data_IF_672820586334
#
_entry.id   IF_672820586334
#
_cell.length_a   1.000
_cell.length_b   1.000
_cell.length_c   1.000
_cell.angle_alpha   90.00
_cell.angle_beta   90.00
_cell.angle_gamma   90.00
#
_symmetry.space_group_name_H-M   'P 1'
#
loop_
_entity.id
_entity.type
_entity.pdbx_description
1 polymer ?
#
# COMPACT_ATOMS: atom_id res chain seq x y z
N UNK A 1 -7.55 2.09 15.45
CA UNK A 1 -7.08 -0.12 15.78
C UNK A 1 -6.03 0.36 14.47
N UNK A 2 -5.98 0.27 13.26
CA UNK A 2 -4.13 0.52 12.68
C UNK A 2 -3.59 0.94 13.90
N UNK A 3 -3.24 1.90 14.55
CA UNK A 3 -2.19 2.59 15.04
C UNK A 3 -1.82 1.39 15.87
N UNK A 4 -2.74 0.62 16.77
CA UNK A 4 -2.24 -0.64 17.67
C UNK A 4 -1.52 -1.82 17.02
N UNK A 5 -2.24 -2.23 16.05
CA UNK A 5 -1.68 -2.74 14.90
C UNK A 5 -0.03 -2.48 14.43
N UNK A 6 0.09 -1.48 14.17
CA UNK A 6 1.47 -0.45 13.57
C UNK A 6 3.09 -1.47 14.15
N UNK A 7 2.77 -2.20 15.39
CA UNK A 7 4.28 -2.82 15.57
C UNK A 7 4.19 -4.75 15.73
N UNK A 8 2.60 -5.08 14.65
CA UNK A 8 3.07 -6.00 14.58
C UNK A 8 2.86 -6.58 13.52
N UNK A 9 4.11 -7.72 12.99
CA UNK A 9 3.98 -8.13 11.80
C UNK A 9 2.98 -8.76 11.22
N UNK A 10 2.77 -8.62 10.13
CA UNK A 10 1.37 -8.90 9.19
C UNK A 10 1.27 -10.93 9.37
N UNK A 11 2.56 -11.21 9.22
CA UNK A 11 2.88 -12.93 9.58
C UNK A 11 1.87 -13.16 11.38
N UNK A 12 2.65 -12.44 11.52
CA UNK A 12 1.82 -12.85 13.08
C UNK A 12 0.28 -12.37 13.02
N UNK A 13 -0.08 -11.76 12.56
CA UNK A 13 -1.32 -11.29 12.29
C UNK A 13 -2.38 -12.61 11.83
N UNK A 14 -1.55 -13.22 10.33
CA UNK A 14 -2.26 -14.16 10.27
C UNK A 14 -2.97 -15.04 11.15
N UNK A 15 -1.60 -15.69 12.08
CA UNK A 15 -1.30 -16.43 13.08
C UNK A 15 -2.34 -16.59 14.28
N UNK A 16 -2.57 -15.27 14.47
CA UNK A 16 -3.84 -14.69 15.35
C UNK A 16 -5.18 -15.17 14.97
N UNK A 17 -5.25 -14.37 13.29
CA UNK A 17 -6.61 -14.83 12.74
C UNK A 17 -6.73 -16.22 12.20
N UNK A 18 -5.80 -17.00 11.99
CA UNK A 18 -6.06 -18.55 12.07
C UNK A 18 -6.25 -19.48 13.47
N UNK A 19 -5.45 -18.79 14.28
CA UNK A 19 -5.87 -19.79 15.92
C UNK A 19 -7.34 -19.01 16.29
N UNK A 20 -7.61 -17.83 16.42
CA UNK A 20 -9.07 -18.11 16.36
C UNK A 20 -10.46 -18.25 15.23
N UNK A 21 -9.97 -18.72 14.29
CA UNK A 21 -10.64 -19.30 13.35
C UNK A 21 -10.58 -20.69 13.63
N UNK A 22 -9.36 -21.63 13.69
CA UNK A 22 -9.81 -22.88 14.77
C UNK A 22 -10.60 -23.27 16.27
N UNK A 23 -10.70 -21.72 16.81
CA UNK A 23 -11.21 -21.58 18.18
C UNK A 23 -12.81 -21.28 17.85
N UNK A 24 -13.29 -20.48 16.42
CA UNK A 24 -14.37 -20.63 16.48
C UNK A 24 -15.36 -22.02 15.83
N UNK A 25 -14.57 -22.42 15.29
CA UNK A 25 -14.48 -24.30 14.61
C UNK A 25 -15.14 -24.78 15.92
N UNK A 26 -13.87 -25.25 16.98
CA UNK A 26 -14.31 -25.56 17.82
C UNK A 26 -15.08 -25.44 18.75
N UNK A 27 -15.28 -23.90 18.67
CA UNK A 27 -16.43 -23.55 19.69
C UNK A 27 -17.94 -24.09 19.40
N UNK A 28 -18.35 -23.77 17.55
CA UNK A 28 -19.20 -24.21 17.21
C UNK A 28 -19.14 -25.82 17.25
N UNK A 29 -18.11 -26.71 17.18
CA UNK A 29 -18.73 -28.00 17.53
C UNK A 29 -19.04 -28.36 18.74
N UNK A 30 -18.51 -28.14 19.79
CA UNK A 30 -18.81 -28.06 21.05
C UNK A 30 -19.86 -27.72 21.71
N UNK A 31 -20.42 -26.43 20.84
CA UNK A 31 -21.77 -26.03 20.91
C UNK A 31 -23.23 -26.79 20.17
N UNK A 32 -22.50 -27.79 19.18
CA UNK A 32 -23.25 -28.57 18.31
C UNK A 32 -23.73 -29.80 19.60
N UNK A 33 -22.84 -30.57 20.33
CA UNK A 33 -22.79 -31.03 20.97
C UNK A 33 -23.67 -31.07 22.34
N UNK A 34 -23.88 -29.77 22.27
CA UNK A 34 -24.35 -29.56 23.62
C UNK A 34 -25.83 -28.80 23.60
N UNK A 35 -26.00 -28.82 22.37
CA UNK A 35 -27.40 -28.24 22.11
C UNK A 35 -27.94 -28.59 20.50
N UNK A 36 -28.27 -29.77 20.51
CA UNK A 36 -28.36 -30.34 19.05
C UNK A 36 -29.58 -30.07 18.01
N UNK A 37 -30.20 -28.88 19.06
CA UNK A 37 -31.66 -28.37 18.85
C UNK A 37 -31.99 -27.06 17.88
N UNK A 38 -30.95 -26.60 16.99
CA UNK A 38 -30.57 -25.75 16.09
C UNK A 38 -30.99 -26.50 14.79
N UNK A 39 -31.32 -27.13 14.88
CA UNK A 39 -31.48 -27.88 13.05
C UNK A 39 -30.49 -27.61 12.22
N UNK A 40 -31.25 -27.87 10.88
CA UNK A 40 -30.04 -27.63 9.57
C UNK A 40 -29.73 -26.29 9.64
N UNK A 41 -28.37 -26.30 9.95
CA UNK A 41 -27.87 -24.64 9.83
C UNK A 41 -27.07 -24.45 8.17
N UNK A 42 -27.44 -25.47 7.19
CA UNK A 42 -26.90 -25.56 6.12
C UNK A 42 -26.92 -24.33 5.54
N UNK A 43 -28.53 -23.44 5.43
CA UNK A 43 -28.82 -22.70 4.53
C UNK A 43 -28.20 -21.44 5.22
N UNK A 44 -28.05 -21.21 6.89
CA UNK A 44 -27.38 -19.86 6.66
C UNK A 44 -26.45 -20.07 6.68
N UNK A 45 -25.39 -20.67 6.59
CA UNK A 45 -23.76 -21.42 6.25
C UNK A 45 -23.43 -21.03 5.36
N UNK A 46 -24.13 -21.38 4.15
CA UNK A 46 -23.98 -20.61 2.77
C UNK A 46 -24.64 -19.50 2.65
N UNK A 47 -25.47 -18.91 3.05
CA UNK A 47 -25.74 -17.16 3.17
C UNK A 47 -24.50 -16.66 3.41
N UNK A 48 -24.02 -17.09 5.09
CA UNK A 48 -22.79 -16.08 5.50
C UNK A 48 -21.65 -16.17 4.95
N UNK A 49 -21.47 -17.10 4.36
CA UNK A 49 -20.38 -17.72 3.43
C UNK A 49 -19.97 -16.98 2.53
N UNK A 50 -21.47 -17.13 1.62
CA UNK A 50 -21.89 -16.29 -0.05
C UNK A 50 -21.57 -14.50 0.73
N UNK A 51 -21.75 -13.92 1.44
CA UNK A 51 -21.70 -12.57 1.88
C UNK A 51 -20.36 -11.99 2.16
N UNK A 52 -19.67 -13.72 2.90
CA UNK A 52 -18.35 -13.12 3.55
C UNK A 52 -17.00 -13.21 2.29
N UNK A 53 -17.67 -14.06 1.33
CA UNK A 53 -16.54 -13.99 -0.20
C UNK A 53 -17.10 -12.69 -0.79
N UNK A 54 -18.04 -12.23 -0.96
CA UNK A 54 -18.75 -10.86 -1.63
C UNK A 54 -17.88 -9.96 -0.80
N UNK A 55 -17.88 -9.58 -0.14
CA UNK A 55 -17.19 -8.56 0.93
C UNK A 55 -15.79 -8.84 0.44
N UNK A 56 -14.77 -10.25 0.55
CA UNK A 56 -13.64 -10.03 0.29
C UNK A 56 -13.10 -9.63 -1.00
N UNK A 57 -14.41 -9.85 -2.12
CA UNK A 57 -14.10 -9.87 -3.18
C UNK A 57 -13.39 -8.38 -3.74
N UNK A 58 -14.61 -7.47 -3.70
CA UNK A 58 -14.87 -6.27 -2.90
C UNK A 58 -13.38 -5.71 -2.54
N UNK A 59 -13.49 -5.68 -1.31
CA UNK A 59 -12.25 -5.45 -0.87
C UNK A 59 -10.86 -5.86 -1.04
N UNK A 60 -10.65 -7.07 -2.09
CA UNK A 60 -9.57 -7.15 -2.85
C UNK A 60 -9.93 -6.25 -3.97
N UNK A 61 -10.35 -6.04 -4.62
CA UNK A 61 -10.31 -4.94 -6.15
C UNK A 61 -9.82 -3.92 -5.60
N UNK A 62 -10.80 -3.57 -4.17
CA UNK A 62 -10.27 -2.03 -4.06
C UNK A 62 -8.61 -2.13 -3.01
N UNK A 63 -8.04 -3.07 -3.28
CA UNK A 63 -6.48 -3.20 -2.38
C UNK A 63 -5.65 -3.39 -3.67
N UNK A 64 -6.17 -4.16 -4.69
CA UNK A 64 -5.34 -4.17 -6.50
C UNK A 64 -5.63 -2.69 -6.67
N UNK A 65 -6.80 -2.37 -6.61
CA UNK A 65 -7.09 -0.74 -7.08
C UNK A 65 -5.71 0.46 -6.51
N UNK A 66 -5.57 0.73 -5.46
CA UNK A 66 -4.83 1.20 -4.55
C UNK A 66 -3.27 0.93 -4.88
N UNK A 67 -3.17 -0.26 -5.07
CA UNK A 67 -1.84 -1.08 -4.99
C UNK A 67 -1.29 -0.55 -6.72
N UNK A 68 -2.29 -0.48 -7.48
CA UNK A 68 -2.38 -0.01 -9.11
C UNK A 68 -1.90 1.37 -9.22
N UNK A 69 -2.38 2.11 -8.56
CA UNK A 69 -2.42 3.32 -8.42
C UNK A 69 -1.24 4.03 -7.73
N UNK A 70 -0.40 3.44 -6.16
CA UNK A 70 0.67 3.56 -6.42
C UNK A 70 1.86 3.13 -7.04
N UNK A 71 1.72 1.93 -7.74
CA UNK A 71 2.94 1.82 -9.01
C UNK A 71 2.57 2.86 -9.73
N UNK A 72 1.70 3.37 -10.72
CA UNK A 72 1.25 4.06 -11.71
C UNK A 72 2.05 5.64 -11.50
N UNK A 73 1.87 5.61 -10.33
CA UNK A 73 2.28 7.16 -9.33
C UNK A 73 4.21 7.32 -9.44
N UNK A 74 4.65 5.86 -9.28
CA UNK A 74 6.15 5.60 -9.27
C UNK A 74 6.73 6.47 -10.66
N UNK A 75 5.72 5.47 -11.78
CA UNK A 75 6.14 6.33 -13.00
C UNK A 75 6.29 7.32 -13.90
N UNK A 76 4.90 7.91 -13.18
CA UNK A 76 4.20 9.22 -13.37
C UNK A 76 5.42 9.76 -12.63
N UNK A 77 6.03 9.89 -11.48
CA UNK A 77 6.82 11.04 -10.73
C UNK A 77 8.00 10.74 -11.43
N UNK A 78 8.94 9.79 -12.08
CA UNK A 78 9.68 9.41 -12.74
C UNK A 78 9.98 10.17 -14.27
N UNK A 79 8.66 9.77 -15.04
CA UNK A 79 8.44 10.56 -16.06
C UNK A 79 8.26 12.41 -15.51
N UNK A 80 8.08 12.61 -14.76
CA UNK A 80 8.09 13.89 -14.40
C UNK A 80 9.26 14.60 -14.13
N UNK A 81 9.80 14.01 -13.35
CA UNK A 81 11.41 14.38 -12.92
C UNK A 81 12.28 14.30 -14.72
N UNK A 82 12.34 13.29 -15.06
CA UNK A 82 12.91 13.13 -16.47
C UNK A 82 12.21 14.42 -17.69
N UNK A 83 11.53 14.48 -17.52
CA UNK A 83 10.89 15.49 -18.00
C UNK A 83 11.34 17.18 -17.76
N UNK A 84 11.11 17.25 -16.77
CA UNK A 84 11.88 18.43 -15.63
C UNK A 84 13.33 18.41 -16.04
N UNK A 85 14.20 17.46 -16.07
CA UNK A 85 15.47 17.39 -16.46
C UNK A 85 15.81 17.65 -17.83
N UNK A 86 15.07 17.34 -18.76
CA UNK A 86 15.41 18.46 -20.16
C UNK A 86 15.02 19.50 -20.27
N UNK A 87 14.16 19.91 -19.56
CA UNK A 87 13.45 21.20 -19.78
C UNK A 87 14.40 22.40 -19.22
N UNK A 88 15.16 21.65 -18.12
CA UNK A 88 16.03 22.92 -17.11
C UNK A 88 17.27 22.23 -18.40
N UNK A 89 17.55 21.93 -19.18
CA UNK A 89 18.36 22.24 -20.25
C UNK A 89 18.99 23.51 -20.95
N UNK A 90 17.31 23.95 -20.97
CA UNK A 90 17.14 25.29 -21.79
C UNK A 90 17.59 26.25 -20.76
N UNK A 91 17.57 26.35 -19.84
CA UNK A 91 18.73 27.09 -18.83
C UNK A 91 19.85 27.75 -19.08
N UNK A 92 20.28 28.58 -18.90
CA UNK A 92 21.86 29.33 -18.80
C UNK A 92 22.51 29.00 -17.74
N UNK A 93 23.82 28.86 -18.03
CA UNK A 93 24.98 28.70 -16.96
C UNK A 93 25.22 29.43 -16.12
N UNK A 94 24.94 29.35 -15.01
CA UNK A 94 25.32 28.03 -14.02
C UNK A 94 24.11 27.62 -13.42
N UNK A 95 23.07 28.09 -14.06
CA UNK A 95 21.57 27.34 -13.46
C UNK A 95 21.13 26.56 -13.50
N UNK A 96 21.71 26.34 -14.76
CA UNK A 96 21.29 24.74 -15.63
C UNK A 96 22.03 23.67 -14.47
N UNK A 97 23.21 23.84 -14.45
CA UNK A 97 23.84 23.02 -13.48
C UNK A 97 23.70 22.52 -12.29
N UNK A 98 23.45 23.91 -11.82
CA UNK A 98 22.63 23.71 -10.14
C UNK A 98 21.29 23.22 -10.70
N UNK A 99 20.60 23.16 -11.11
CA UNK A 99 18.81 22.73 -11.32
C UNK A 99 19.30 20.73 -11.45
N UNK A 100 20.01 20.87 -12.39
CA UNK A 100 20.58 19.46 -12.78
C UNK A 100 21.65 18.56 -11.04
N UNK A 101 21.86 19.37 -10.42
CA UNK A 101 22.59 18.33 -9.36
C UNK A 101 21.40 18.10 -8.33
N UNK A 102 20.27 19.29 -8.15
CA UNK A 102 19.19 19.56 -7.38
C UNK A 102 18.35 18.09 -7.64
N UNK A 103 18.67 18.18 -9.56
CA UNK A 103 17.06 16.69 -9.78
C UNK A 103 17.80 15.27 -8.86
N UNK A 104 19.28 15.29 -9.25
CA UNK A 104 20.17 13.92 -8.88
C UNK A 104 19.65 13.90 -7.24
N UNK A 105 19.83 14.88 -6.40
CA UNK A 105 19.70 14.48 -5.21
C UNK A 105 18.36 14.77 -4.92
N UNK A 106 17.30 14.95 -5.24
CA UNK A 106 15.80 14.83 -5.26
C UNK A 106 15.68 13.29 -5.50
N UNK A 107 15.89 12.99 -6.51
CA UNK A 107 15.52 11.30 -7.29
C UNK A 107 16.43 10.12 -6.02
N UNK A 108 17.47 10.66 -5.39
CA UNK A 108 18.50 10.07 -4.49
C UNK A 108 17.94 10.11 -2.91
N UNK A 109 17.38 11.57 -2.50
CA UNK A 109 15.84 11.15 -1.54
C UNK A 109 14.50 10.69 -1.54
N UNK A 110 14.43 10.47 -2.77
CA UNK A 110 12.81 9.71 -3.50
C UNK A 110 12.99 8.36 -3.29
N UNK A 111 14.43 7.67 -3.71
CA UNK A 111 14.95 5.95 -3.58
C UNK A 111 15.13 5.71 -2.09
N UNK A 112 15.96 6.58 -1.06
CA UNK A 112 16.42 6.71 -0.02
C UNK A 112 15.37 6.75 1.16
N UNK A 113 14.13 7.44 1.09
CA UNK A 113 12.68 7.31 1.48
C UNK A 113 12.17 6.23 1.84
N UNK A 114 12.07 6.10 0.22
CA UNK A 114 11.51 4.43 0.10
C UNK A 114 11.84 3.21 0.50
N UNK A 115 13.28 3.46 0.77
CA UNK A 115 14.17 2.27 1.44
C UNK A 115 14.24 2.02 3.18
N UNK A 116 14.05 3.75 3.50
CA UNK A 116 13.61 3.99 4.81
C UNK A 116 12.71 3.78 5.16
N UNK A 117 11.50 3.22 4.78
CA UNK A 117 9.80 3.52 4.84
C UNK A 117 9.22 2.47 5.91
N UNK A 118 10.26 1.15 6.23
CA UNK A 118 10.04 0.66 7.50
C UNK A 118 10.50 1.38 8.62
N UNK A 119 11.22 2.38 8.97
CA UNK A 119 12.00 3.27 10.00
C UNK A 119 11.87 4.40 10.14
N UNK A 120 9.92 4.66 10.98
CA UNK A 120 9.43 5.82 10.65
C UNK A 120 10.31 7.39 10.76
N UNK A 121 10.98 7.10 11.98
CA UNK A 121 11.87 8.23 11.79
C UNK A 121 12.66 8.75 10.72
N UNK A 122 13.72 7.80 9.95
CA UNK A 122 14.28 8.17 9.12
C UNK A 122 13.64 8.28 8.05
N UNK A 123 12.37 7.74 7.39
CA UNK A 123 11.25 8.47 6.71
C UNK A 123 10.83 9.82 6.80
N UNK A 124 10.50 9.97 8.21
CA UNK A 124 9.74 11.60 8.44
C UNK A 124 11.34 12.65 8.15
N UNK A 125 12.65 12.19 8.31
CA UNK A 125 13.71 12.92 7.78
C UNK A 125 13.60 13.31 6.52
N UNK A 126 13.74 11.99 5.84
CA UNK A 126 14.03 12.10 4.53
C UNK A 126 13.03 12.43 3.79
N UNK A 127 11.64 12.76 4.10
CA UNK A 127 10.79 13.52 3.84
C UNK A 127 10.80 15.11 3.80
N UNK A 128 11.16 15.08 4.76
CA UNK A 128 11.86 16.55 5.20
C UNK A 128 12.67 17.06 4.17
N UNK A 129 13.86 16.54 4.45
CA UNK A 129 14.58 17.10 3.28
C UNK A 129 14.27 17.14 1.81
N UNK A 130 13.56 16.16 1.36
CA UNK A 130 12.69 16.37 0.22
C UNK A 130 11.98 17.38 0.07
N UNK A 131 11.04 17.92 1.41
CA UNK A 131 10.34 19.12 1.43
C UNK A 131 11.39 20.65 1.24
N UNK A 132 12.35 20.34 1.98
CA UNK A 132 13.21 21.47 1.97
C UNK A 132 13.92 21.74 0.87
N UNK A 133 14.06 20.57 -0.01
CA UNK A 133 14.58 20.65 -1.28
C UNK A 133 13.66 21.55 -2.49
N UNK A 134 12.68 20.91 -2.28
CA UNK A 134 11.33 21.59 -2.99
C UNK A 134 11.57 22.92 -2.91
N UNK A 135 10.85 23.46 -1.72
CA UNK A 135 11.75 24.61 -1.73
C UNK A 135 12.31 26.16 -1.72
N UNK A 136 13.86 25.07 -1.83
CA UNK A 136 14.63 25.76 -1.99
C UNK A 136 14.75 25.73 -3.78
N UNK A 137 14.65 24.96 -4.64
CA UNK A 137 14.23 24.87 -5.66
C UNK A 137 13.81 26.11 -6.31
N UNK A 138 12.43 26.29 -5.59
CA UNK A 138 10.88 26.99 -6.10
C UNK A 138 11.97 28.13 -5.92
N UNK A 139 12.56 29.20 -5.08
CA UNK A 139 13.26 29.97 -4.72
C UNK A 139 14.26 30.46 -5.73
N UNK A 140 14.95 29.42 -6.03
CA UNK A 140 16.25 29.47 -6.82
C UNK A 140 15.56 29.72 -8.42
N UNK A 141 14.55 29.45 -8.78
CA UNK A 141 13.81 29.09 -9.79
C UNK A 141 12.98 30.60 -9.73
N UNK A 142 12.37 31.94 -8.64
CA UNK A 142 11.91 33.04 -8.90
C UNK A 142 12.84 33.96 -9.19
N UNK A 143 14.34 33.41 -8.22
CA UNK A 143 15.43 34.59 -8.21
C UNK A 143 16.04 34.74 -9.82
N UNK A 144 15.93 33.51 -10.41
CA UNK A 144 16.25 33.41 -12.03
C UNK A 144 15.58 34.07 -13.06
N UNK A 145 13.92 33.54 -12.44
CA UNK A 145 12.63 34.60 -13.28
C UNK A 145 12.54 36.10 -14.24
N UNK A 146 13.40 37.08 -13.69
CA UNK A 146 14.04 38.26 -14.44
C UNK A 146 14.94 37.90 -15.47
N UNK A 147 15.79 36.73 -15.02
CA UNK A 147 16.54 36.61 -16.31
C UNK A 147 16.47 36.02 -17.59
N UNK A 148 15.36 34.97 -17.40
CA UNK A 148 14.84 33.67 -18.59
C UNK A 148 13.89 34.50 -19.15
N UNK A 149 13.92 33.92 -20.34
CA UNK A 149 12.85 34.33 -21.18
C UNK A 149 11.39 33.64 -21.04
N UNK A 150 10.39 34.04 -20.92
CA UNK A 150 9.26 34.27 -20.33
C UNK A 150 8.10 32.61 -21.00
N UNK A 151 8.91 32.39 -22.29
CA UNK A 151 8.36 31.20 -22.24
C UNK A 151 9.44 29.64 -21.86
N UNK A 152 10.31 29.80 -21.95
CA UNK A 152 11.20 29.00 -21.09
C UNK A 152 11.06 29.12 -19.63
N UNK A 153 10.94 29.77 -18.90
CA UNK A 153 10.12 30.10 -17.40
C UNK A 153 9.14 29.26 -17.09
N UNK A 154 7.93 29.67 -18.29
CA UNK A 154 6.75 28.77 -18.12
C UNK A 154 7.22 26.89 -18.11
N UNK A 155 7.80 26.71 -19.01
CA UNK A 155 7.82 25.10 -19.40
C UNK A 155 8.88 24.58 -17.91
N UNK A 156 9.81 25.26 -17.38
CA UNK A 156 10.37 25.12 -16.39
C UNK A 156 9.49 25.18 -15.06
N UNK A 157 8.40 26.08 -14.86
CA UNK A 157 7.95 25.91 -13.56
C UNK A 157 6.81 25.06 -14.12
N UNK A 158 6.14 24.95 -15.10
CA UNK A 158 5.22 23.85 -15.33
C UNK A 158 5.43 22.01 -15.09
N UNK A 159 6.27 21.99 -15.48
CA UNK A 159 7.60 20.68 -15.14
C UNK A 159 7.61 20.30 -13.81
N UNK A 160 8.18 21.42 -12.92
CA UNK A 160 8.57 21.62 -11.79
C UNK A 160 7.16 21.04 -10.78
N UNK A 161 6.18 21.96 -11.04
CA UNK A 161 4.89 21.99 -10.62
C UNK A 161 4.41 20.54 -10.78
N UNK A 162 4.64 19.63 -11.79
CA UNK A 162 4.07 18.49 -12.10
C UNK A 162 5.02 17.47 -11.17
N UNK A 163 6.41 17.48 -11.13
CA UNK A 163 6.95 17.15 -9.88
C UNK A 163 6.68 16.69 -8.61
N UNK A 164 6.49 17.92 -7.86
CA UNK A 164 5.67 18.44 -6.93
C UNK A 164 4.30 18.04 -6.60
N UNK A 165 3.31 17.65 -7.32
CA UNK A 165 2.16 17.65 -7.54
C UNK A 165 2.04 16.30 -7.03
N UNK A 166 3.22 15.36 -8.37
CA UNK A 166 3.19 13.32 -8.47
C UNK A 166 3.84 13.11 -7.01
N UNK A 167 4.92 13.75 -6.58
CA UNK A 167 5.26 13.97 -4.72
C UNK A 167 4.64 13.60 -4.26
N UNK A 168 3.58 14.40 -3.69
CA UNK A 168 2.42 14.87 -2.84
C UNK A 168 1.02 13.48 -3.40
N UNK A 169 0.76 13.27 -4.32
CA UNK A 169 -0.18 12.59 -4.83
C UNK A 169 0.27 11.06 -4.54
N UNK A 170 1.36 10.55 -4.41
CA UNK A 170 2.29 9.29 -4.06
C UNK A 170 2.16 9.37 -2.28
N UNK A 171 2.41 10.49 -2.03
CA UNK A 171 2.22 10.31 -0.62
C UNK A 171 0.87 10.30 0.20
N UNK A 172 -0.34 10.67 -0.86
CA UNK A 172 -1.90 10.69 -0.53
C UNK A 172 -2.19 9.15 -0.62
N UNK A 173 -1.46 8.76 -1.76
CA UNK A 173 -1.97 7.25 -2.07
C UNK A 173 -1.42 6.47 -1.28
N UNK A 174 -0.28 6.37 -0.35
CA UNK A 174 0.63 5.43 1.03
C UNK A 174 -0.04 5.94 1.63
N UNK A 175 -1.36 6.85 2.30
CA UNK A 175 -1.90 7.09 3.30
C UNK A 175 -3.19 6.46 3.09
N UNK A 176 -3.85 6.62 1.78
CA UNK A 176 -4.91 5.88 1.68
C UNK A 176 -5.16 4.20 1.47
N UNK A 177 -5.75 3.69 2.91
CA UNK A 177 -5.44 2.62 3.19
C UNK A 177 -7.30 1.80 3.25
N UNK A 178 -7.64 0.70 3.38
CA UNK A 178 -9.06 0.49 3.34
C UNK A 178 -9.44 0.87 4.76
N UNK A 179 -10.54 1.37 5.04
CA UNK A 179 -11.44 1.66 5.94
C UNK A 179 -11.06 0.26 6.67
N UNK A 180 -10.58 0.45 8.49
CA UNK A 180 -10.65 -0.20 9.31
C UNK A 180 -12.14 -0.99 9.74
N UNK A 181 -13.08 -0.49 9.54
CA UNK A 181 -14.41 -0.54 9.14
C UNK A 181 -14.28 -1.95 8.11
N UNK A 182 -14.02 -2.18 7.41
CA UNK A 182 -14.00 -3.07 6.28
C UNK A 182 -13.38 -4.51 6.80
N UNK A 183 -12.22 -4.22 7.38
CA UNK A 183 -11.42 -5.19 8.32
C UNK A 183 -12.23 -5.93 9.18
N UNK A 184 -12.73 -4.94 9.93
CA UNK A 184 -13.53 -5.62 11.18
C UNK A 184 -14.46 -6.51 10.65
N UNK A 185 -15.75 -5.99 9.83
CA UNK A 185 -16.67 -6.64 9.05
C UNK A 185 -16.35 -8.07 8.92
N UNK A 186 -15.29 -7.88 7.94
CA UNK A 186 -14.58 -9.25 7.33
C UNK A 186 -14.42 -10.37 8.73
N UNK A 187 -13.63 -9.84 9.28
CA UNK A 187 -13.18 -10.91 11.13
C UNK A 187 -14.48 -11.37 11.19
N UNK A 188 -15.19 -10.58 11.48
CA UNK A 188 -16.85 -10.89 12.37
C UNK A 188 -17.38 -12.05 10.99
N UNK A 189 -17.69 -11.64 9.72
CA UNK A 189 -18.16 -12.61 9.22
C UNK A 189 -16.94 -13.79 9.20
N UNK A 190 -15.80 -13.99 9.02
CA UNK A 190 -15.09 -15.07 8.79
C UNK A 190 -15.38 -15.74 10.04
N UNK A 191 -15.27 -15.29 11.49
CA UNK A 191 -15.41 -16.27 12.40
C UNK A 191 -16.60 -17.15 12.72
N UNK A 192 -18.28 -15.88 12.27
CA UNK A 192 -19.48 -16.14 12.46
C UNK A 192 -19.25 -17.61 11.15
N UNK A 193 -18.68 -17.50 10.35
CA UNK A 193 -18.45 -18.66 9.75
C UNK A 193 -17.75 -19.87 9.83
N UNK A 194 -16.64 -19.56 10.80
CA UNK A 194 -16.14 -20.77 11.35
C UNK A 194 -17.16 -21.48 12.61
N UNK A 195 -17.87 -20.43 13.47
CA UNK A 195 -18.51 -21.02 13.96
C UNK A 195 -20.08 -21.68 13.45
N UNK A 196 -20.69 -21.14 12.55
CA UNK A 196 -21.21 -22.31 11.62
C UNK A 196 -20.99 -23.44 10.98
N UNK A 197 -19.35 -23.09 10.49
CA UNK A 197 -19.47 -24.50 9.60
C UNK A 197 -18.61 -26.01 10.85
N UNK A 198 -18.50 -25.09 12.23
CA UNK A 198 -18.06 -26.36 13.26
C UNK A 198 -19.50 -26.77 14.22
N UNK A 199 -20.39 -26.31 13.45
CA UNK A 199 -22.01 -26.80 14.12
C UNK A 199 -22.51 -27.68 13.57
N UNK A 200 -21.47 -29.25 13.03
CA UNK A 200 -22.04 -30.07 12.45
C UNK A 200 -21.76 -31.42 13.96
N UNK A 201 -22.68 -32.48 14.02
CA UNK A 201 -23.02 -33.23 14.61
C UNK A 201 -22.05 -34.48 14.66
N UNK A 202 -21.73 -34.66 13.01
CA UNK A 202 -21.51 -36.05 12.15
C UNK A 202 -20.23 -36.01 11.55
N UNK A 203 -19.33 -36.37 12.38
CA UNK A 203 -17.38 -37.03 11.77
C UNK A 203 -16.38 -36.69 12.36
N UNK A 204 -15.73 -36.87 12.99
CA UNK A 204 -14.60 -36.31 13.96
C UNK A 204 -13.38 -35.93 12.27
N UNK A 205 -13.07 -36.87 12.01
CA UNK A 205 -11.81 -37.10 11.17
C UNK A 205 -11.75 -36.67 9.85
N UNK A 206 -13.31 -36.91 9.26
CA UNK A 206 -13.19 -36.36 8.10
C UNK A 206 -13.64 -34.27 7.94
N UNK A 207 -14.08 -34.18 9.17
CA UNK A 207 -13.98 -33.01 8.85
C UNK A 207 -13.27 -31.88 9.12
N UNK A 208 -12.01 -32.39 10.09
CA UNK A 208 -10.76 -31.81 10.27
C UNK A 208 -10.13 -31.45 8.91
N UNK A 209 -9.68 -32.26 7.67
CA UNK A 209 -8.91 -31.74 6.92
C UNK A 209 -9.91 -30.68 6.07
N UNK A 210 -11.23 -30.85 5.79
CA UNK A 210 -12.10 -29.60 4.97
C UNK A 210 -12.25 -28.41 6.24
N UNK A 211 -11.82 -28.51 7.78
CA UNK A 211 -11.92 -27.03 8.07
C UNK A 211 -10.60 -26.44 8.65
N UNK A 212 -9.48 -27.41 8.77
CA UNK A 212 -8.33 -27.25 7.87
C UNK A 212 -7.63 -26.19 6.51
N UNK A 213 -8.49 -26.78 5.60
CA UNK A 213 -8.46 -26.67 4.23
C UNK A 213 -8.85 -24.93 4.38
N UNK A 214 -10.38 -24.70 4.92
CA UNK A 214 -11.20 -23.54 5.17
C UNK A 214 -10.28 -22.86 6.16
N UNK A 215 -9.67 -23.10 6.89
CA UNK A 215 -9.02 -21.70 7.87
C UNK A 215 -7.88 -21.17 7.18
N UNK A 216 -7.00 -22.39 6.45
CA UNK A 216 -6.40 -22.12 5.61
C UNK A 216 -6.08 -20.99 4.87
N UNK A 217 -7.55 -21.57 3.40
CA UNK A 217 -7.45 -20.96 2.51
C UNK A 217 -7.72 -19.09 3.09
N UNK A 218 -8.88 -19.14 3.61
CA UNK A 218 -9.55 -17.94 4.21
C UNK A 218 -8.37 -17.08 5.10
N UNK A 219 -7.11 -17.59 5.79
CA UNK A 219 -6.48 -16.89 6.61
C UNK A 219 -5.84 -16.15 5.38
N UNK A 220 -5.11 -17.13 4.55
CA UNK A 220 -4.39 -16.67 3.50
C UNK A 220 -4.74 -15.69 2.07
N UNK A 221 -5.78 -15.75 2.04
CA UNK A 221 -6.73 -14.34 1.16
C UNK A 221 -6.67 -13.40 2.11
N UNK A 222 -7.11 -13.46 3.85
CA UNK A 222 -6.82 -12.18 3.94
C UNK A 222 -5.87 -11.32 4.30
N UNK A 223 -4.45 -12.43 4.51
CA UNK A 223 -3.16 -12.58 4.61
C UNK A 223 -2.76 -11.39 3.49
N UNK A 224 -3.22 -11.91 2.07
CA UNK A 224 -2.69 -11.12 1.17
C UNK A 224 -3.17 -9.76 0.94
N UNK A 225 -4.88 -9.51 1.53
CA UNK A 225 -5.86 -8.43 1.11
C UNK A 225 -4.71 -7.55 1.98
N UNK A 226 -4.56 -7.58 3.14
CA UNK A 226 -3.73 -7.03 4.65
C UNK A 226 -2.15 -6.37 3.55
N UNK A 227 -1.65 -7.58 3.65
CA UNK A 227 0.00 -7.31 2.36
C UNK A 227 -0.20 -6.53 1.51
N UNK A 228 -1.36 -6.12 0.13
CA UNK A 228 -1.92 -5.52 -0.49
C UNK A 228 -1.77 -3.94 -0.13
N UNK A 229 -2.63 -3.83 1.05
CA UNK A 229 -3.44 -2.75 1.38
C UNK A 229 -2.10 -1.84 2.19
N UNK A 230 -1.21 -2.42 2.69
CA UNK A 230 0.15 -1.79 3.27
C UNK A 230 1.40 -1.83 2.52
N UNK A 231 1.73 -0.47 1.62
CA UNK A 231 2.54 -0.16 1.18
C UNK A 231 3.77 -0.50 1.50
N UNK A 232 4.27 -0.66 2.65
CA UNK A 232 5.53 -0.34 3.22
C UNK A 232 6.22 -1.64 4.48
N UNK A 233 5.12 -2.35 4.60
CA UNK A 233 5.24 -3.49 5.60
C UNK A 233 4.90 -5.01 4.64
N UNK A 234 4.67 -5.60 3.94
CA UNK A 234 4.25 -6.53 3.03
C UNK A 234 5.12 -7.09 2.06
N UNK A 235 5.12 -8.02 1.95
CA UNK A 235 5.83 -8.03 0.76
C UNK A 235 5.65 -8.62 -0.57
N UNK A 236 4.22 -7.84 -1.06
CA UNK A 236 3.75 -6.93 -2.35
C UNK A 236 4.26 -5.74 -1.81
N UNK A 237 5.70 -5.22 -2.37
CA UNK A 237 6.08 -3.92 -2.23
C UNK A 237 5.74 -3.12 -3.79
N UNK A 238 5.59 -1.81 -3.90
CA UNK A 238 5.64 -1.17 -5.46
C UNK A 238 7.29 -1.39 -6.27
N UNK A 239 7.54 -1.50 -6.89
CA UNK A 239 8.79 -1.32 -7.23
C UNK A 239 8.75 -0.47 -7.95
N UNK A 240 10.15 -0.07 -7.55
CA UNK A 240 11.13 1.57 -7.82
C UNK A 240 12.05 1.20 -9.00
N UNK A 241 11.56 0.68 -10.06
CA UNK A 241 12.66 0.21 -10.95
C UNK A 241 12.76 1.20 -11.74
N UNK A 242 11.50 2.17 -12.41
CA UNK A 242 11.23 3.39 -13.01
C UNK A 242 12.77 4.48 -12.48
N UNK A 243 12.30 4.50 -11.07
CA UNK A 243 12.93 5.76 -10.56
C UNK A 243 14.21 5.43 -10.43
N UNK A 244 15.09 4.47 -10.25
CA UNK A 244 16.47 3.51 -10.47
C UNK A 244 16.60 4.08 -11.98
N UNK A 245 16.26 3.53 -12.86
CA UNK A 245 16.62 3.36 -14.67
C UNK A 245 16.55 4.91 -14.74
N UNK A 246 15.86 5.87 -14.33
CA UNK A 246 15.78 7.40 -14.27
C UNK A 246 17.59 7.86 -13.95
N UNK A 247 17.44 7.44 -12.50
CA UNK A 247 18.89 7.83 -11.46
C UNK A 247 19.65 7.75 -12.77
N UNK A 248 19.76 6.27 -12.87
CA UNK A 248 20.97 6.02 -13.90
C UNK A 248 21.65 6.46 -15.35
N UNK A 249 20.14 6.98 -15.61
CA UNK A 249 19.81 7.69 -16.94
C UNK A 249 20.66 9.51 -16.69
N UNK A 250 19.74 9.74 -15.26
CA UNK A 250 20.53 11.09 -15.25
C UNK A 250 22.01 11.39 -14.66
N UNK A 251 22.35 10.15 -13.92
CA UNK A 251 24.29 10.15 -14.00
C UNK A 251 24.94 9.99 -15.15
N UNK A 252 24.38 9.30 -16.28
CA UNK A 252 24.68 9.16 -17.67
C UNK A 252 25.18 10.20 -18.29
N UNK A 253 24.32 11.58 -18.35
CA UNK A 253 24.50 12.45 -18.94
C UNK A 253 24.29 13.95 -17.96
N UNK A 254 25.50 13.91 -17.05
CA UNK A 254 25.74 14.83 -15.97
C UNK A 254 25.05 16.83 -16.77
#
# INVERSE_FOLDING_TARGET
>A
MVRILDGIPVRLLALMVMGLLFLCLEAGYRLSHRKPGLGDVSALQASVLGLVALLLAFSFSMAADRYSLRRSLVVKESNAIGTLYLRVGYLPEPSRGEMRAWLHRYTDLRLEGHEAANEPALFAKKLQESKLLQTELWSRLETLAPRIEAPVLILVTQAMNDVFDVGEERMAAAHNLIPTTIFVLLLIGMLCSGVLLGYRPEAPLRGLLSWSLFVVILTAVMFTLLDLDLPNRGRIRVDQEPLRSLQEQLRAHP
#
